data_IF_598939112973
#
_entry.id   IF_598939112973
#
_cell.length_a   1.000
_cell.length_b   1.000
_cell.length_c   1.000
_cell.angle_alpha   90.00
_cell.angle_beta   90.00
_cell.angle_gamma   90.00
#
_symmetry.space_group_name_H-M   'P 1'
#
loop_
_entity.id
_entity.type
_entity.pdbx_description
1 polymer ?
#
# COMPACT_ATOMS: atom_id res chain seq x y z
N UNK A 1 -9.66 -21.72 6.03
CA UNK A 1 -8.76 -21.29 4.81
C UNK A 1 -8.07 -19.58 5.14
N UNK A 2 -6.77 -18.99 5.00
CA UNK A 2 -6.76 -17.61 4.64
C UNK A 2 -6.98 -17.15 3.92
N UNK A 3 -7.16 -16.01 3.83
CA UNK A 3 -7.72 -14.81 2.62
C UNK A 3 -6.06 -14.32 2.72
N UNK A 4 -5.85 -13.66 1.90
CA UNK A 4 -4.30 -13.08 2.11
C UNK A 4 -5.48 -11.54 1.01
N UNK A 5 -5.03 -10.80 1.90
CA UNK A 5 -5.01 -8.99 1.05
C UNK A 5 -3.77 -8.75 1.06
N UNK A 6 -3.43 -8.99 -0.21
CA UNK A 6 -2.33 -8.23 -0.72
C UNK A 6 -2.36 -6.57 -1.20
N UNK A 7 -2.12 -5.87 -0.32
CA UNK A 7 -1.79 -4.25 -0.56
C UNK A 7 -0.64 -4.19 -1.44
N UNK A 8 -0.78 -3.11 -2.84
CA UNK A 8 0.15 -2.78 -2.93
C UNK A 8 1.57 -2.66 -2.42
N UNK A 9 2.80 -2.65 -2.59
CA UNK A 9 3.97 -1.95 -1.99
C UNK A 9 3.81 -2.18 -0.71
N UNK A 10 3.06 -3.21 0.20
CA UNK A 10 2.86 -3.52 1.49
C UNK A 10 3.72 -4.71 1.50
N UNK A 11 5.20 -5.14 1.39
CA UNK A 11 5.45 -6.43 1.18
C UNK A 11 5.09 -7.79 0.51
N UNK A 12 4.17 -7.85 -0.28
CA UNK A 12 3.03 -8.51 -0.13
C UNK A 12 3.81 -9.91 -0.66
N UNK A 13 4.40 -9.19 -1.89
CA UNK A 13 5.48 -10.58 -2.56
C UNK A 13 5.77 -11.79 -2.13
N UNK A 14 6.88 -10.94 -0.96
CA UNK A 14 7.44 -11.54 0.21
C UNK A 14 6.88 -12.64 1.23
N UNK A 15 5.74 -12.19 1.77
CA UNK A 15 4.59 -12.55 2.41
C UNK A 15 3.89 -13.87 1.71
N UNK A 16 3.59 -13.39 0.53
CA UNK A 16 3.04 -14.78 -0.18
C UNK A 16 4.12 -15.90 -0.09
N UNK A 17 5.18 -15.65 -1.15
CA UNK A 17 6.38 -16.32 -0.83
C UNK A 17 6.91 -17.12 -0.02
N UNK A 18 6.53 -16.79 1.62
CA UNK A 18 7.04 -17.09 2.79
C UNK A 18 5.69 -18.24 2.68
N UNK A 19 4.44 -17.87 2.84
CA UNK A 19 3.52 -18.60 2.91
C UNK A 19 3.67 -20.18 2.41
N UNK A 20 3.93 -19.66 0.85
CA UNK A 20 4.27 -21.14 -0.17
C UNK A 20 5.31 -21.87 0.27
N UNK A 21 6.51 -21.43 0.77
CA UNK A 21 7.39 -21.81 0.77
C UNK A 21 7.29 -22.81 2.42
N UNK A 22 6.21 -21.80 3.33
CA UNK A 22 6.05 -22.87 4.20
C UNK A 22 4.63 -23.31 4.88
N UNK A 23 3.99 -24.14 3.08
CA UNK A 23 3.17 -25.20 2.55
C UNK A 23 1.54 -24.37 3.64
N UNK A 24 1.86 -23.18 3.70
CA UNK A 24 0.28 -22.89 3.95
C UNK A 24 -0.42 -22.45 3.42
N UNK A 25 -1.93 -23.00 3.14
CA UNK A 25 -2.86 -22.67 2.66
C UNK A 25 -3.53 -21.48 2.90
N UNK A 26 -3.54 -20.72 1.69
CA UNK A 26 -4.49 -19.20 1.78
C UNK A 26 -5.01 -19.10 0.29
N UNK A 27 -6.19 -18.76 -0.20
CA UNK A 27 -6.75 -17.36 -1.15
C UNK A 27 -6.04 -15.80 -1.33
N UNK A 28 -5.46 -15.51 -2.34
CA UNK A 28 -5.08 -14.16 -2.23
C UNK A 28 -5.49 -13.59 -3.66
N UNK A 29 -6.09 -12.02 -2.49
CA UNK A 29 -6.48 -10.90 -3.36
C UNK A 29 -5.26 -9.87 -3.17
N UNK A 30 -5.50 -9.72 -4.94
CA UNK A 30 -4.00 -8.52 -5.06
C UNK A 30 -4.93 -7.79 -6.81
N UNK A 31 -5.36 -6.31 -6.43
CA UNK A 31 -5.64 -5.75 -7.92
C UNK A 31 -6.88 -5.70 -7.50
N UNK A 32 -7.73 -5.72 -6.76
CA UNK A 32 -9.08 -6.17 -6.62
C UNK A 32 -9.42 -5.94 -5.22
N UNK A 33 -10.60 -5.14 -5.45
CA UNK A 33 -11.17 -5.30 -3.59
C UNK A 33 -11.84 -6.63 -3.35
N UNK A 34 -11.56 -6.52 -2.10
CA UNK A 34 -12.47 -8.41 -1.44
C UNK A 34 -13.52 -7.19 -0.94
N UNK A 35 -14.80 -8.56 -1.23
CA UNK A 35 -16.12 -8.83 -0.69
C UNK A 35 -15.56 -9.25 0.40
N UNK A 36 -16.78 -8.52 1.53
CA UNK A 36 -16.40 -9.37 3.11
C UNK A 36 -17.03 -10.53 3.21
N UNK A 37 -16.83 -11.77 3.47
CA UNK A 37 -17.06 -13.09 3.97
C UNK A 37 -16.68 -13.35 5.62
N UNK A 38 -17.89 -13.66 6.00
CA UNK A 38 -17.89 -13.38 7.46
C UNK A 38 -16.91 -14.83 7.46
N UNK A 39 -17.26 -15.72 7.14
CA UNK A 39 -16.28 -16.83 8.00
C UNK A 39 -15.38 -16.70 7.35
N UNK A 40 -14.42 -16.02 6.67
CA UNK A 40 -13.23 -15.83 6.41
C UNK A 40 -12.40 -15.51 7.23
N UNK A 41 -10.38 -15.83 7.40
CA UNK A 41 -10.05 -15.30 7.83
C UNK A 41 -8.90 -14.31 7.20
N UNK A 42 -8.84 -13.21 7.75
CA UNK A 42 -8.47 -12.04 6.62
C UNK A 42 -6.78 -12.41 7.26
N UNK A 43 -5.55 -11.94 6.25
CA UNK A 43 -4.53 -11.97 6.41
C UNK A 43 -4.20 -10.64 5.59
N UNK A 44 -3.94 -9.16 6.21
CA UNK A 44 -3.56 -8.10 5.52
C UNK A 44 -2.29 -7.76 6.24
N UNK A 45 -1.64 -7.33 4.28
CA UNK A 45 -0.35 -6.48 4.30
C UNK A 45 -0.39 -5.26 4.45
N UNK A 46 -0.25 -4.62 5.21
CA UNK A 46 0.08 -2.99 5.61
C UNK A 46 1.55 -2.53 5.51
N UNK A 47 1.28 -1.20 5.60
CA UNK A 47 2.87 -0.11 5.74
C UNK A 47 2.10 1.18 5.87
N UNK A 48 3.08 2.14 6.18
CA UNK A 48 2.85 3.51 6.42
C UNK A 48 2.30 3.98 5.06
N UNK A 49 1.33 4.44 4.82
CA UNK A 49 0.94 4.86 3.98
C UNK A 49 1.65 5.78 2.93
N UNK A 50 2.19 6.75 3.81
CA UNK A 50 3.36 7.75 2.93
C UNK A 50 4.43 7.00 2.33
N UNK A 51 5.04 6.26 3.31
CA UNK A 51 6.42 5.26 2.63
C UNK A 51 5.67 4.24 1.74
N UNK A 52 4.45 3.94 1.81
CA UNK A 52 3.60 2.87 0.70
C UNK A 52 3.36 3.68 -0.70
N UNK A 53 3.06 5.38 -0.47
CA UNK A 53 2.75 6.06 -1.97
C UNK A 53 4.04 5.96 -2.47
N UNK A 54 5.31 6.61 -1.38
CA UNK A 54 6.73 6.95 -1.76
C UNK A 54 6.90 5.36 -3.03
N UNK A 55 6.96 4.80 -2.43
CA UNK A 55 7.49 2.88 -2.93
C UNK A 55 6.76 2.92 -4.29
N UNK A 56 5.37 2.88 -4.68
CA UNK A 56 4.83 2.79 -5.51
C UNK A 56 4.67 3.89 -7.16
N UNK A 57 5.24 4.89 -6.23
CA UNK A 57 5.54 6.54 -6.88
C UNK A 57 7.10 6.11 -8.35
N UNK A 58 8.17 5.44 -7.06
CA UNK A 58 9.53 5.34 -7.39
C UNK A 58 9.16 4.18 -8.32
N UNK A 59 9.03 3.35 -7.90
CA UNK A 59 8.59 2.13 -8.37
C UNK A 59 8.21 1.96 -10.04
N UNK A 60 7.38 2.73 -9.76
CA UNK A 60 6.40 2.75 -11.28
C UNK A 60 6.96 3.65 -12.73
N UNK A 61 7.83 5.03 -11.72
CA UNK A 61 8.45 5.79 -12.58
C UNK A 61 9.67 4.86 -13.22
N UNK A 62 10.03 4.36 -11.92
CA UNK A 62 11.58 3.44 -12.54
C UNK A 62 11.09 2.81 -13.84
N UNK A 63 9.96 1.71 -13.48
CA UNK A 63 9.61 0.88 -14.37
C UNK A 63 9.49 1.48 -16.04
N UNK A 64 8.79 2.23 -16.50
CA UNK A 64 8.37 3.63 -17.15
C UNK A 64 9.53 4.06 -17.69
N UNK A 65 10.43 4.90 -17.04
CA UNK A 65 11.45 5.49 -17.91
C UNK A 65 12.90 4.94 -18.47
N UNK A 66 13.05 3.15 -17.64
CA UNK A 66 13.87 2.38 -17.91
C UNK A 66 13.48 1.43 -19.15
N UNK A 67 12.25 1.98 -19.99
CA UNK A 67 11.78 0.99 -20.56
C UNK A 67 11.58 -0.21 -20.38
N UNK A 68 11.32 -0.39 -18.96
CA UNK A 68 11.05 -2.28 -18.86
C UNK A 68 9.34 -2.31 -19.21
N UNK A 69 8.86 -1.63 -18.98
CA UNK A 69 7.40 -1.62 -19.61
C UNK A 69 7.13 -0.22 -20.40
N UNK A 70 5.81 -0.56 -20.87
CA UNK A 70 5.22 0.29 -22.07
C UNK A 70 4.36 1.20 -21.00
N UNK A 71 4.63 3.09 -20.92
CA UNK A 71 3.87 3.98 -20.41
C UNK A 71 3.02 4.46 -20.95
N UNK A 72 2.96 4.29 -22.03
CA UNK A 72 1.85 5.65 -23.15
C UNK A 72 1.63 6.61 -22.38
N UNK A 73 0.29 6.98 -21.81
CA UNK A 73 -0.08 8.30 -21.02
C UNK A 73 0.16 8.27 -19.68
N UNK A 74 0.49 7.01 -19.12
CA UNK A 74 1.38 7.44 -17.93
C UNK A 74 2.43 7.70 -17.70
N UNK A 75 3.75 7.12 -18.94
CA UNK A 75 4.91 8.14 -19.22
C UNK A 75 5.33 9.32 -18.78
N UNK A 76 3.98 9.92 -19.59
CA UNK A 76 4.00 11.49 -19.53
C UNK A 76 3.49 12.49 -18.24
N UNK A 77 2.77 11.52 -17.22
CA UNK A 77 2.68 11.68 -15.82
C UNK A 77 3.54 11.88 -15.50
N UNK A 78 4.80 10.41 -15.22
CA UNK A 78 5.83 10.08 -14.65
C UNK A 78 6.93 11.11 -15.03
N UNK A 79 7.23 12.41 -16.50
CA UNK A 79 7.49 13.10 -16.95
C UNK A 79 7.41 14.16 -16.14
N UNK A 80 5.80 14.61 -16.47
CA UNK A 80 5.52 15.97 -15.83
C UNK A 80 5.89 16.08 -14.25
N UNK A 81 5.17 15.24 -13.63
CA UNK A 81 5.45 15.35 -11.92
C UNK A 81 7.37 14.56 -12.06
N UNK A 82 8.16 15.08 -12.20
CA UNK A 82 9.37 14.62 -12.07
C UNK A 82 9.85 13.65 -10.99
N UNK A 83 9.83 14.02 -9.84
CA UNK A 83 9.85 13.55 -7.96
C UNK A 83 8.51 14.31 -7.60
N UNK A 84 8.33 13.34 -6.43
CA UNK A 84 7.33 13.37 -5.55
C UNK A 84 7.04 14.19 -4.68
N UNK A 85 7.79 15.35 -4.34
CA UNK A 85 7.63 16.79 -4.20
C UNK A 85 6.87 17.99 -4.95
N UNK A 86 7.36 17.47 -6.63
CA UNK A 86 6.89 18.25 -7.78
C UNK A 86 5.27 17.84 -7.34
N UNK A 87 5.24 16.74 -7.17
CA UNK A 87 3.83 15.91 -7.52
C UNK A 87 2.75 16.35 -6.31
N UNK A 88 3.34 16.62 -5.05
CA UNK A 88 2.72 16.67 -4.36
C UNK A 88 2.45 18.48 -4.11
N UNK A 89 3.40 19.19 -4.93
CA UNK A 89 2.76 20.99 -5.14
C UNK A 89 1.45 20.66 -5.74
N UNK A 90 1.28 19.89 -6.38
CA UNK A 90 -0.11 19.75 -7.41
C UNK A 90 -0.79 18.92 -6.67
N UNK A 91 -1.03 18.98 -5.56
CA UNK A 91 -2.27 17.96 -4.89
C UNK A 91 -3.14 18.84 -4.42
N UNK A 92 -2.75 19.77 -4.52
CA UNK A 92 -3.92 21.12 -3.44
C UNK A 92 -3.48 22.30 -4.62
N UNK A 93 -4.67 23.23 -4.53
CA UNK A 93 -4.56 24.43 -5.04
C UNK A 93 -4.66 25.43 -4.07
N UNK A 94 -4.40 26.88 -4.41
CA UNK A 94 -3.98 27.94 -3.53
C UNK A 94 -4.91 27.82 -2.03
N UNK A 95 -6.27 27.59 -2.81
CA UNK A 95 -7.21 27.31 -1.25
C UNK A 95 -7.60 26.31 -0.54
N UNK A 96 -5.85 24.99 -0.49
CA UNK A 96 -5.95 23.90 0.00
C UNK A 96 -7.19 22.90 -0.53
N UNK A 97 -7.69 22.86 -1.68
CA UNK A 97 -8.35 22.17 -1.74
C UNK A 97 -7.81 21.27 -2.65
N UNK A 98 -8.59 19.78 -2.31
CA UNK A 98 -7.61 18.44 -3.41
C UNK A 98 -7.63 19.03 -4.88
N UNK A 99 -6.84 18.83 -5.71
CA UNK A 99 -7.01 19.11 -7.51
C UNK A 99 -7.58 18.00 -7.76
N UNK A 100 -8.69 17.99 -8.71
CA UNK A 100 -9.33 16.98 -8.97
C UNK A 100 -8.91 16.25 -10.31
N UNK A 101 -8.35 17.06 -10.92
CA UNK A 101 -7.44 16.81 -12.04
C UNK A 101 -5.84 15.87 -11.76
N UNK A 102 -5.31 16.33 -11.01
CA UNK A 102 -3.97 15.47 -9.97
C UNK A 102 -4.43 14.51 -9.57
N UNK A 103 -5.45 13.95 -8.87
CA UNK A 103 -6.34 13.21 -8.46
C UNK A 103 -6.76 12.50 -9.61
N UNK A 104 -7.56 12.64 -10.00
CA UNK A 104 -8.14 11.81 -11.42
C UNK A 104 -6.85 11.43 -12.19
N UNK A 105 -5.68 12.18 -12.44
CA UNK A 105 -4.64 11.59 -12.77
C UNK A 105 -3.98 9.96 -11.87
N UNK A 106 -3.56 10.29 -11.07
CA UNK A 106 -3.43 9.13 -9.81
C UNK A 106 -3.99 7.90 -9.90
N UNK A 107 -5.61 8.27 -10.17
CA UNK A 107 -6.73 6.74 -9.85
C UNK A 107 -6.55 6.95 -11.65
N UNK A 108 -6.26 7.37 -12.33
CA UNK A 108 -6.63 6.99 -13.92
C UNK A 108 -5.22 6.94 -14.54
N UNK A 109 -4.64 5.58 -14.47
CA UNK A 109 -3.63 4.30 -15.20
C UNK A 109 -4.11 3.19 -15.31
N UNK A 110 -4.34 2.73 -16.10
CA UNK A 110 -5.10 1.48 -16.89
C UNK A 110 -4.48 1.73 -18.32
N UNK A 111 -2.81 1.45 -17.99
CA UNK A 111 -1.88 1.39 -19.27
C UNK A 111 -1.38 0.14 -19.23
N UNK A 112 -1.68 -0.41 -20.52
CA UNK A 112 -1.41 -2.34 -20.32
C UNK A 112 -1.62 -3.44 -19.33
N UNK A 113 -3.12 -3.45 -19.12
CA UNK A 113 -3.64 -4.08 -18.21
C UNK A 113 -3.33 -4.32 -17.11
N UNK A 114 -2.76 -3.17 -16.22
CA UNK A 114 -2.56 -3.41 -14.96
C UNK A 114 -2.63 -1.76 -13.67
N UNK A 115 -3.86 -2.30 -13.44
CA UNK A 115 -3.77 -0.76 -12.86
C UNK A 115 -2.66 -0.17 -11.77
N UNK A 116 -2.27 1.29 -12.01
CA UNK A 116 -1.25 1.86 -11.25
C UNK A 116 -1.38 1.39 -9.95
N UNK A 117 -0.17 0.57 -9.02
CA UNK A 117 -0.75 0.96 -7.44
C UNK A 117 -0.39 2.26 -6.99
N UNK A 118 0.09 3.18 -7.47
CA UNK A 118 0.16 4.74 -7.01
C UNK A 118 -1.32 4.76 -6.47
N UNK A 119 -2.32 4.95 -6.74
CA UNK A 119 -4.18 5.15 -6.51
C UNK A 119 -4.28 4.19 -5.81
N UNK A 120 -4.00 3.03 -5.94
CA UNK A 120 -4.09 1.61 -5.40
C UNK A 120 -4.13 1.52 -3.73
N UNK A 121 -4.54 2.48 -2.78
CA UNK A 121 -4.53 2.97 -1.60
C UNK A 121 -4.97 1.70 -0.04
N UNK A 122 -5.05 1.98 0.61
CA UNK A 122 -5.05 1.17 1.93
C UNK A 122 -7.01 1.20 1.61
N UNK A 123 -7.75 2.42 1.79
CA UNK A 123 -8.92 2.21 1.30
C UNK A 123 -9.40 2.10 0.14
N UNK A 124 -8.57 2.11 -1.22
CA UNK A 124 -8.77 1.03 -2.36
C UNK A 124 -9.50 -0.37 -2.01
N UNK A 125 -8.29 -1.33 -1.31
CA UNK A 125 -8.49 -2.70 -0.43
C UNK A 125 -9.42 -2.87 -0.09
N UNK A 126 -9.62 -2.21 1.38
CA UNK A 126 -10.36 -2.83 2.54
C UNK A 126 -11.00 -1.82 3.11
N UNK A 127 -11.21 -0.46 2.32
CA UNK A 127 -12.09 0.53 2.90
C UNK A 127 -13.54 0.74 2.56
N UNK A 128 -14.03 -0.53 1.65
CA UNK A 128 -15.47 -1.04 1.93
C UNK A 128 -15.97 -2.04 3.05
N UNK A 129 -14.95 -2.42 2.97
CA UNK A 129 -14.98 -3.91 4.25
C UNK A 129 -14.83 -3.74 5.89
N UNK A 130 -13.97 -2.41 6.04
CA UNK A 130 -13.41 -1.89 6.99
C UNK A 130 -14.81 -1.95 8.89
N UNK A 131 -15.28 -1.88 8.41
CA UNK A 131 -16.87 -1.80 9.23
C UNK A 131 -17.08 -3.50 9.83
N UNK A 132 -16.38 -4.10 8.65
CA UNK A 132 -16.99 -5.52 8.74
C UNK A 132 -16.07 -6.61 9.21
N UNK A 133 -14.86 -6.25 9.56
CA UNK A 133 -13.65 -6.60 10.00
C UNK A 133 -13.87 -6.66 11.20
N UNK A 134 -13.20 -7.73 12.06
CA UNK A 134 -13.34 -8.31 13.70
C UNK A 134 -12.23 -8.97 14.16
N UNK A 135 -11.91 -8.90 15.19
CA UNK A 135 -10.72 -10.06 15.65
C UNK A 135 -11.02 -11.53 15.33
N UNK A 136 -12.59 -11.57 15.40
CA UNK A 136 -13.08 -12.83 14.88
C UNK A 136 -12.81 -13.58 13.36
N UNK A 137 -12.78 -12.10 12.63
CA UNK A 137 -12.83 -12.72 10.55
C UNK A 137 -11.37 -12.17 10.67
N UNK A 138 -10.62 -12.02 11.52
CA UNK A 138 -9.26 -11.11 10.74
C UNK A 138 -8.37 -11.97 11.72
N UNK A 139 -7.47 -12.94 10.65
CA UNK A 139 -6.31 -13.82 11.17
C UNK A 139 -5.05 -12.84 11.82
N UNK A 140 -4.69 -11.74 11.15
CA UNK A 140 -3.75 -10.72 11.43
C UNK A 140 -3.35 -9.59 10.19
N UNK A 141 -2.79 -8.55 10.96
CA UNK A 141 -1.96 -8.09 10.30
C UNK A 141 -0.52 -7.86 9.82
N UNK A 142 0.21 -8.03 8.79
CA UNK A 142 1.30 -7.98 8.81
C UNK A 142 2.07 -6.38 8.43
N UNK A 143 2.87 -5.92 8.70
CA UNK A 143 3.40 -4.45 8.41
C UNK A 143 4.56 -4.81 7.70
N UNK A 144 4.67 -4.47 6.93
CA UNK A 144 6.29 -4.01 5.94
C UNK A 144 7.49 -3.81 6.98
N UNK A 145 7.11 -2.98 8.18
CA UNK A 145 8.47 -2.06 8.78
C UNK A 145 8.52 -3.51 10.06
N UNK A 146 7.90 -4.41 10.37
CA UNK A 146 7.78 -5.30 11.50
C UNK A 146 7.37 -6.69 10.92
N UNK A 147 7.66 -6.76 9.28
CA UNK A 147 7.41 -7.86 8.71
C UNK A 147 8.21 -9.27 9.20
N UNK A 148 9.06 -9.17 9.50
CA UNK A 148 9.65 -10.67 10.26
C UNK A 148 9.04 -10.98 11.48
N UNK A 149 9.08 -10.29 12.19
CA UNK A 149 8.50 -9.74 14.00
C UNK A 149 7.20 -10.99 13.23
N UNK A 150 5.90 -10.35 12.51
CA UNK A 150 5.14 -10.56 12.21
C UNK A 150 4.36 -12.06 11.65
N UNK A 151 5.42 -12.37 10.80
CA UNK A 151 4.95 -13.25 10.34
C UNK A 151 5.81 -14.23 11.20
N UNK A 152 6.83 -14.21 11.96
CA UNK A 152 7.56 -14.86 13.30
C UNK A 152 6.33 -15.58 14.00
N UNK A 153 5.37 -14.28 14.82
CA UNK A 153 4.15 -13.98 15.75
C UNK A 153 2.80 -15.13 14.76
N UNK A 154 2.86 -14.98 13.95
CA UNK A 154 1.84 -15.21 13.17
C UNK A 154 1.60 -16.67 12.82
N UNK A 155 2.87 -17.09 12.18
CA UNK A 155 3.15 -18.55 11.33
C UNK A 155 4.53 -19.23 12.15
N UNK A 156 5.12 -18.47 12.93
CA UNK A 156 6.27 -19.11 13.57
C UNK A 156 7.38 -19.56 12.47
N UNK A 157 7.41 -18.68 11.36
CA UNK A 157 8.37 -18.76 10.05
C UNK A 157 9.51 -17.72 10.25
N UNK A 158 10.55 -17.83 10.17
CA UNK A 158 11.53 -17.01 9.62
C UNK A 158 11.32 -16.20 8.11
N UNK A 159 11.56 -15.08 8.03
CA UNK A 159 11.46 -14.44 6.35
C UNK A 159 12.98 -14.79 5.82
N UNK A 160 13.42 -15.31 5.50
CA UNK A 160 14.62 -15.77 4.77
C UNK A 160 15.49 -14.56 3.66
N UNK A 161 14.20 -13.58 3.19
CA UNK A 161 14.10 -13.49 1.75
C UNK A 161 13.69 -12.06 1.89
N UNK A 162 13.99 -11.05 2.35
CA UNK A 162 13.58 -9.91 1.98
C UNK A 162 13.68 -9.44 0.93
N UNK A 163 12.64 -9.19 -0.39
CA UNK A 163 13.45 -8.33 -1.43
C UNK A 163 14.09 -7.05 -1.39
N UNK A 164 14.64 -7.13 -2.21
CA UNK A 164 16.41 -5.80 -2.31
C UNK A 164 15.92 -4.62 -1.88
N UNK A 165 16.25 -4.14 -0.80
CA UNK A 165 16.06 -2.80 -0.93
C UNK A 165 16.28 -1.92 -2.46
N UNK A 166 15.40 -1.33 -2.66
CA UNK A 166 15.42 -0.79 -4.09
C UNK A 166 15.86 0.94 -3.23
N UNK A 167 17.00 0.86 -3.73
CA UNK A 167 18.38 2.10 -4.03
C UNK A 167 18.13 3.16 -5.11
N UNK A 168 17.65 2.82 -6.14
CA UNK A 168 17.59 3.60 -6.91
C UNK A 168 16.94 5.06 -6.86
N UNK A 169 17.96 5.93 -6.64
CA UNK A 169 17.88 7.56 -6.36
C UNK A 169 16.68 8.12 -5.58
N UNK A 170 15.87 7.36 -4.98
CA UNK A 170 15.19 8.33 -3.94
C UNK A 170 15.68 9.58 -4.17
N UNK A 171 14.66 10.53 -4.35
CA UNK A 171 14.95 11.70 -3.83
C UNK A 171 14.33 12.15 -2.62
N UNK A 172 15.02 12.74 -1.50
CA UNK A 172 14.70 12.83 -0.13
C UNK A 172 12.79 13.88 -0.23
N UNK A 173 11.96 13.23 -0.09
CA UNK A 173 10.73 13.46 0.60
C UNK A 173 10.87 14.60 1.39
N UNK A 174 10.44 16.15 0.78
CA UNK A 174 10.39 17.33 1.93
C UNK A 174 9.60 16.99 3.13
N UNK A 175 9.38 17.49 4.13
CA UNK A 175 8.67 17.35 5.33
C UNK A 175 7.46 17.89 4.58
N UNK A 176 7.53 19.24 3.95
CA UNK A 176 6.05 19.18 3.37
C UNK A 176 5.64 18.80 2.46
N UNK A 177 6.16 17.46 1.38
CA UNK A 177 5.66 16.64 0.75
C UNK A 177 4.87 15.29 1.69
N UNK A 178 5.49 15.20 2.72
CA UNK A 178 4.96 13.89 3.71
C UNK A 178 3.93 14.87 4.18
N UNK A 179 3.60 15.95 4.95
CA UNK A 179 2.94 16.72 4.80
C UNK A 179 1.42 16.52 4.12
N UNK A 180 1.59 16.91 3.32
CA UNK A 180 0.60 17.12 1.57
C UNK A 180 -0.02 15.82 1.52
N UNK A 181 0.97 14.26 1.30
CA UNK A 181 0.43 13.01 0.87
C UNK A 181 -0.27 12.99 2.27
N UNK A 182 0.23 13.15 3.57
CA UNK A 182 -0.59 12.61 5.10
C UNK A 182 -2.12 13.37 4.82
N UNK A 183 -2.28 14.42 4.28
CA UNK A 183 -3.20 15.09 4.28
C UNK A 183 -4.46 14.05 3.21
N UNK A 184 -3.62 14.04 1.78
CA UNK A 184 -4.32 13.10 0.59
C UNK A 184 -4.23 11.81 1.24
N UNK A 185 -3.97 11.19 1.93
CA UNK A 185 -4.07 10.56 2.22
C UNK A 185 -5.06 9.89 3.39
N UNK A 186 -5.91 10.54 3.73
CA UNK A 186 -6.48 10.51 4.98
C UNK A 186 -7.51 9.15 5.28
N UNK A 187 -7.83 8.79 3.97
CA UNK A 187 -8.41 7.55 3.91
C UNK A 187 -7.84 6.02 4.21
N UNK A 188 -6.93 6.71 3.75
CA UNK A 188 -5.71 5.27 4.52
C UNK A 188 -5.60 4.93 5.69
N UNK A 189 -5.36 6.32 6.05
CA UNK A 189 -5.11 6.81 7.61
C UNK A 189 -6.34 6.30 8.49
N UNK A 190 -7.82 6.62 7.68
CA UNK A 190 -8.99 6.20 8.38
C UNK A 190 -9.16 4.76 8.61
N UNK A 191 -8.97 4.05 7.50
CA UNK A 191 -8.74 2.24 7.67
C UNK A 191 -7.87 2.09 8.81
N UNK A 192 -6.63 2.69 9.13
CA UNK A 192 -5.77 2.26 9.89
C UNK A 192 -6.18 2.18 11.24
N UNK A 193 -7.10 3.67 11.41
CA UNK A 193 -7.59 4.04 12.91
C UNK A 193 -8.66 2.98 13.41
N UNK A 194 -9.51 2.51 12.29
CA UNK A 194 -10.23 1.57 12.27
C UNK A 194 -10.04 -0.08 12.65
N UNK A 195 -8.77 -0.45 11.86
CA UNK A 195 -8.14 -1.65 12.28
C UNK A 195 -7.54 -1.83 13.65
N UNK A 196 -7.36 -0.53 14.33
CA UNK A 196 -6.55 -0.77 15.52
C UNK A 196 -8.17 -0.48 16.88
N UNK A 197 -8.61 0.38 16.39
CA UNK A 197 -10.01 0.43 17.64
C UNK A 197 -10.47 -0.75 17.40
N UNK A 198 -10.69 -1.70 16.51
CA UNK A 198 -11.36 -3.03 15.99
C UNK A 198 -10.32 -4.07 16.91
N UNK A 199 -9.17 -3.88 17.51
CA UNK A 199 -7.97 -4.55 18.05
C UNK A 199 -7.64 -5.64 17.04
N UNK A 200 -7.56 -5.11 16.15
CA UNK A 200 -6.38 -5.74 14.62
C UNK A 200 -4.98 -5.24 14.87
N UNK A 201 -4.68 -4.27 14.97
CA UNK A 201 -3.88 -3.58 15.28
C UNK A 201 -3.18 -3.75 16.61
N UNK A 202 -1.73 -4.26 17.20
CA UNK A 202 -0.81 -3.33 17.98
C UNK A 202 -0.56 -2.33 18.27
N UNK A 203 -0.76 -1.80 19.21
CA UNK A 203 0.02 -0.13 19.56
C UNK A 203 1.43 -0.10 18.71
N UNK A 204 1.91 -0.87 18.79
CA UNK A 204 3.67 -0.87 18.02
C UNK A 204 3.13 -0.39 16.90
N UNK A 205 2.37 -1.34 16.18
CA UNK A 205 2.18 -1.37 14.73
C UNK A 205 1.01 -0.40 14.26
N UNK A 206 0.63 0.13 14.85
CA UNK A 206 -0.50 1.38 14.68
C UNK A 206 0.37 2.76 14.69
N UNK A 207 1.17 2.80 15.78
CA UNK A 207 2.37 3.88 16.07
C UNK A 207 3.09 3.99 14.73
N UNK A 208 3.37 2.84 14.11
CA UNK A 208 4.94 2.85 12.71
C UNK A 208 4.00 3.15 11.53
N UNK A 209 2.21 2.97 11.45
CA UNK A 209 1.76 3.13 10.23
C UNK A 209 1.45 4.59 10.52
N UNK A 210 0.88 4.73 11.42
CA UNK A 210 0.56 6.35 11.74
C UNK A 210 1.69 7.72 11.57
N UNK A 211 2.75 7.53 12.04
CA UNK A 211 4.01 8.31 11.85
C UNK A 211 4.19 9.34 10.62
#
# INVERSE_FOLDING_TARGET
>A
MITFIHIGKCGGSTIKRTLIDNAVKFRHIHLKRPEHEPDSKYLIALRNPVERFISAFYWRRFLLLSGQEAGGKELEFYKEYKDLNNLCEHLFDENSNLNPLIDSKIHQHYTCGHPSHVGMGIDYYIGGITRELTPKNVFGAICTETLSQDMKRLFDVEVTRHARKNSANKLETTQQSRFLLKKYLAKDYQCIDKLYLSNILSEEQYEILKT
#
